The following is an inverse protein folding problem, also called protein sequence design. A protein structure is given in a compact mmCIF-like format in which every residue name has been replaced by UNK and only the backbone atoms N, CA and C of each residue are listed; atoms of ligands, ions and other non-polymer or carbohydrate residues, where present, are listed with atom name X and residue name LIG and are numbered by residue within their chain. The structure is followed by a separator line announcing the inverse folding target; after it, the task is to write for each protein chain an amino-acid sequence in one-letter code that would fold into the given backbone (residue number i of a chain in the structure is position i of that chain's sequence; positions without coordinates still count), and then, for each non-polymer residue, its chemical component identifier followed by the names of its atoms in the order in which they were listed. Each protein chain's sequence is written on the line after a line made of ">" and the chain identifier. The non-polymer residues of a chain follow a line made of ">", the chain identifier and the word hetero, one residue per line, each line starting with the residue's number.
data_IF_376820879904
#
_entry.id   IF_376820879904
#
_cell.length_a   1.000
_cell.length_b   1.000
_cell.length_c   1.000
_cell.angle_alpha   90.00
_cell.angle_beta   90.00
_cell.angle_gamma   90.00
#
_symmetry.space_group_name_H-M   'P 1'
#
loop_
_entity.id
_entity.type
_entity.pdbx_description
1 polymer ?
#
# COMPACT_ATOMS: atom_id res chain seq x y z
N UNK A 1 10.97 -16.01 -17.22
CA UNK A 1 9.75 -15.34 -16.59
C UNK A 1 8.99 -14.75 -17.43
N UNK A 2 7.87 -15.21 -18.37
CA UNK A 2 7.16 -14.58 -19.17
C UNK A 2 6.07 -13.82 -18.20
N UNK A 3 5.91 -12.56 -18.38
CA UNK A 3 5.47 -11.86 -17.66
C UNK A 3 3.49 -12.04 -18.35
N UNK A 4 2.47 -12.64 -17.73
CA UNK A 4 1.68 -12.58 -18.62
C UNK A 4 0.44 -11.05 -18.31
N UNK A 5 0.18 -11.27 -19.21
CA UNK A 5 -0.74 -9.40 -19.03
C UNK A 5 -2.26 -9.81 -19.08
N UNK A 6 -3.22 -9.81 -18.22
CA UNK A 6 -4.49 -10.07 -17.81
C UNK A 6 -5.11 -9.20 -18.19
N UNK A 7 -6.20 -9.37 -19.46
CA UNK A 7 -6.93 -8.21 -20.26
C UNK A 7 -7.80 -7.92 -18.82
N UNK A 8 -8.04 -6.56 -18.87
CA UNK A 8 -8.87 -5.57 -18.38
C UNK A 8 -9.77 -5.04 -19.27
N UNK A 9 -10.52 -5.22 -19.37
CA UNK A 9 -12.05 -4.19 -20.12
C UNK A 9 -12.23 -3.21 -19.16
N UNK A 10 -12.17 -1.71 -19.95
CA UNK A 10 -12.35 -0.25 -19.13
C UNK A 10 -13.52 0.06 -20.01
N UNK A 11 -14.81 0.87 -19.63
CA UNK A 11 -15.80 1.28 -19.73
C UNK A 11 -15.40 3.37 -19.30
N UNK A 12 -15.17 3.82 -20.39
CA UNK A 12 -14.91 4.96 -20.73
C UNK A 12 -16.13 5.96 -21.25
N UNK A 13 -16.86 7.37 -21.53
CA UNK A 13 -16.87 8.14 -21.90
C UNK A 13 -16.72 8.04 -23.80
N UNK A 14 -17.55 8.11 -24.76
CA UNK A 14 -17.42 8.11 -25.76
C UNK A 14 -16.82 9.11 -26.33
N UNK A 15 -16.75 10.69 -25.79
CA UNK A 15 -15.85 11.62 -26.42
C UNK A 15 -14.49 11.23 -26.04
N UNK A 16 -14.42 11.01 -24.51
CA UNK A 16 -13.04 10.83 -24.17
C UNK A 16 -12.30 9.95 -24.74
N UNK A 17 -12.75 8.70 -25.44
CA UNK A 17 -12.37 7.61 -25.96
C UNK A 17 -12.12 8.43 -27.33
N UNK A 18 -13.00 9.16 -27.63
CA UNK A 18 -12.52 9.50 -29.37
C UNK A 18 -11.30 10.55 -28.86
N UNK A 19 -11.38 11.32 -27.98
CA UNK A 19 -10.05 11.96 -28.16
C UNK A 19 -8.54 11.38 -27.42
N UNK A 20 -8.49 10.49 -26.92
CA UNK A 20 -7.57 9.36 -26.87
C UNK A 20 -7.12 8.50 -27.91
N UNK A 21 -8.30 8.46 -28.51
CA UNK A 21 -7.80 7.58 -30.20
C UNK A 21 -6.92 8.69 -31.18
N UNK A 22 -7.68 9.97 -31.09
CA UNK A 22 -7.16 11.30 -32.15
C UNK A 22 -5.48 11.61 -31.44
N UNK A 23 -5.80 11.33 -30.33
CA UNK A 23 -4.13 11.94 -29.52
C UNK A 23 -2.85 10.67 -29.83
N UNK A 24 -3.47 9.28 -30.06
CA UNK A 24 -2.76 7.89 -30.40
C UNK A 24 -2.34 7.58 -28.74
N UNK A 25 -2.96 7.82 -28.03
CA UNK A 25 -2.56 7.52 -25.94
C UNK A 25 -2.91 6.15 -25.90
N UNK A 26 -1.80 5.71 -25.30
CA UNK A 26 -1.85 4.20 -25.05
C UNK A 26 -2.63 4.13 -23.88
N UNK A 27 -3.68 3.70 -23.98
CA UNK A 27 -4.72 3.94 -22.69
C UNK A 27 -4.15 2.58 -21.96
N UNK A 28 -4.09 1.33 -22.67
CA UNK A 28 -3.25 0.55 -21.11
C UNK A 28 -2.34 1.04 -20.42
N UNK A 29 -1.15 1.88 -20.96
CA UNK A 29 -0.15 2.08 -20.13
C UNK A 29 -0.76 3.34 -19.04
N UNK A 30 -1.10 4.04 -19.83
CA UNK A 30 -2.18 5.12 -18.43
C UNK A 30 -2.97 4.43 -17.72
N UNK A 31 -4.04 3.37 -18.04
CA UNK A 31 -4.75 3.02 -16.90
C UNK A 31 -3.72 2.18 -16.33
N UNK A 32 -2.66 1.17 -16.35
CA UNK A 32 -1.38 0.73 -15.66
C UNK A 32 -0.63 1.38 -14.63
N UNK A 33 -0.63 2.67 -15.35
CA UNK A 33 -0.03 4.13 -14.14
C UNK A 33 -0.75 4.01 -13.14
N UNK A 34 -1.95 4.86 -13.56
CA UNK A 34 -3.00 4.38 -12.54
C UNK A 34 -3.41 4.05 -11.99
N UNK A 35 -3.45 2.64 -12.25
CA UNK A 35 -3.95 1.72 -10.70
C UNK A 35 -2.01 1.45 -10.37
N UNK A 36 -1.23 1.45 -10.83
CA UNK A 36 0.28 1.45 -9.68
C UNK A 36 0.44 2.84 -8.32
N UNK A 37 -0.29 4.04 -8.89
CA UNK A 37 -0.04 5.20 -8.42
C UNK A 37 -0.96 4.91 -7.42
N UNK A 38 -2.45 5.07 -7.68
CA UNK A 38 -3.51 4.19 -6.81
C UNK A 38 -3.40 3.10 -5.54
N UNK A 39 -2.64 1.88 -5.86
CA UNK A 39 -2.06 1.09 -4.98
C UNK A 39 -0.92 1.51 -4.20
N UNK A 40 -0.12 2.22 -4.63
CA UNK A 40 0.94 2.45 -3.70
C UNK A 40 0.64 4.02 -3.00
N UNK A 41 -0.41 4.87 -3.25
CA UNK A 41 -0.92 5.34 -2.68
C UNK A 41 -1.68 4.95 -1.30
N UNK A 42 -2.03 3.55 -1.40
CA UNK A 42 -3.11 2.91 -0.54
C UNK A 42 -2.30 1.86 -0.08
N UNK A 43 -1.14 1.50 -0.06
CA UNK A 43 -0.20 0.51 0.24
C UNK A 43 -0.12 0.77 1.82
N UNK A 44 0.18 1.85 2.71
CA UNK A 44 0.40 2.20 3.54
C UNK A 44 -1.12 2.31 4.53
N UNK A 45 -2.10 2.36 4.04
CA UNK A 45 -3.27 2.21 4.82
C UNK A 45 -3.56 0.30 4.56
N UNK A 46 -3.60 -0.06 3.66
CA UNK A 46 -3.47 -2.02 3.79
C UNK A 46 -2.34 -2.40 4.36
N UNK A 47 -1.11 -2.06 4.36
CA UNK A 47 -0.27 -1.91 5.28
C UNK A 47 -0.52 -2.38 6.72
N UNK A 48 -1.53 -0.83 7.26
CA UNK A 48 -1.83 -0.76 8.58
C UNK A 48 -3.25 -2.12 9.14
N UNK A 49 -3.73 -2.00 8.27
CA UNK A 49 -5.10 -2.81 8.56
C UNK A 49 -4.68 -4.36 8.49
N UNK A 50 -3.00 -4.82 7.98
CA UNK A 50 -2.87 -6.01 8.23
C UNK A 50 -2.48 -6.26 9.76
N UNK A 51 -2.23 -5.10 10.41
CA UNK A 51 -1.72 -4.93 11.70
C UNK A 51 -2.80 -5.61 12.59
N UNK A 52 -2.78 -6.65 13.20
CA UNK A 52 -3.64 -6.71 14.01
C UNK A 52 -3.62 -6.11 15.29
N UNK A 53 -4.73 -5.56 15.70
CA UNK A 53 -4.59 -5.05 17.18
C UNK A 53 -4.02 -5.49 17.98
N UNK A 54 -3.09 -4.86 19.00
CA UNK A 54 -2.48 -5.85 19.55
C UNK A 54 -2.08 -5.03 20.45
N UNK A 55 -3.52 -4.97 21.74
CA UNK A 55 -3.31 -4.07 22.63
C UNK A 55 -3.03 -5.01 23.93
N UNK A 56 -2.01 -4.44 24.42
CA UNK A 56 -1.58 -5.32 25.80
C UNK A 56 -1.84 -3.91 27.04
N UNK A 57 -2.76 -4.76 28.48
CA UNK A 57 -2.79 -3.89 29.10
C UNK A 57 -1.55 -3.36 29.98
N UNK A 58 -0.72 -3.66 29.92
CA UNK A 58 0.81 -2.91 30.23
C UNK A 58 0.72 -1.29 30.11
N UNK A 59 0.42 -0.95 31.49
CA UNK A 59 1.47 0.68 31.01
C UNK A 59 2.66 1.06 30.80
N UNK A 60 2.38 1.93 30.24
CA UNK A 60 3.57 2.69 29.54
C UNK A 60 4.76 2.48 30.73
N UNK A 61 5.00 3.03 31.96
CA UNK A 61 5.84 3.32 33.30
C UNK A 61 5.97 1.63 33.08
N UNK A 62 5.43 0.94 33.51
CA UNK A 62 5.23 -0.64 34.00
C UNK A 62 6.52 -1.45 32.89
N UNK A 63 6.41 -0.98 31.19
CA UNK A 63 7.20 -1.33 29.98
C UNK A 63 8.61 -0.80 30.85
N UNK A 64 8.65 0.55 30.83
CA UNK A 64 9.87 1.70 30.72
C UNK A 64 10.48 0.97 32.27
N UNK A 65 10.17 0.40 33.26
CA UNK A 65 10.98 -0.24 34.51
C UNK A 65 11.45 -1.74 33.88
N UNK A 66 10.80 -1.81 33.53
CA UNK A 66 10.78 -3.38 32.80
C UNK A 66 12.35 -3.33 32.12
N UNK A 67 12.26 -2.50 31.19
CA UNK A 67 13.41 -2.17 29.93
C UNK A 67 14.57 -1.94 30.61
N UNK A 68 14.59 -1.16 32.17
CA UNK A 68 15.30 -0.47 32.44
C UNK A 68 16.41 -1.18 34.20
N UNK A 69 15.12 -2.28 34.59
CA UNK A 69 15.65 -3.63 35.23
C UNK A 69 16.36 -4.64 34.69
N UNK A 70 15.78 -4.73 32.84
CA UNK A 70 16.74 -5.73 32.29
C UNK A 70 18.17 -5.31 31.28
N UNK A 71 17.89 -4.09 31.43
CA UNK A 71 19.57 -3.21 30.89
C UNK A 71 20.40 -3.20 32.16
N UNK A 72 19.76 -2.99 33.22
CA UNK A 72 20.82 -3.16 34.50
C UNK A 72 21.16 -4.64 34.93
N UNK A 73 20.42 -5.91 34.99
CA UNK A 73 20.71 -7.30 34.58
C UNK A 73 21.74 -7.47 33.31
N UNK A 74 21.66 -7.02 32.11
CA UNK A 74 22.50 -7.13 31.37
C UNK A 74 23.72 -6.37 31.43
N UNK A 75 23.95 -5.40 31.97
CA UNK A 75 24.90 -4.42 32.26
C UNK A 75 26.24 -4.18 33.65
N UNK A 76 26.39 -5.75 34.06
CA UNK A 76 26.86 -6.30 35.17
C UNK A 76 28.19 -6.96 34.83
#
# INVERSE_FOLDING_TARGET
>A
MLVCMARLNVYVPDDLAARARARGLNVSALTQAAISAELENSATNAWLDELEDRSTGARHADVLDALDAARDELGA
#
